data_IF_143188409824
#
_entry.id   IF_143188409824
#
_cell.length_a   1.000
_cell.length_b   1.000
_cell.length_c   1.000
_cell.angle_alpha   90.00
_cell.angle_beta   90.00
_cell.angle_gamma   90.00
#
_symmetry.space_group_name_H-M   'P 1'
#
loop_
_entity.id
_entity.type
_entity.pdbx_description
1 polymer ?
#
# COMPACT_ATOMS: atom_id res chain seq x y z
N UNK A 1 25.40 -44.86 10.00
CA UNK A 1 24.92 -44.08 11.54
C UNK A 1 23.96 -43.17 10.73
N UNK A 2 22.71 -43.14 11.37
CA UNK A 2 21.37 -42.04 11.31
C UNK A 2 21.73 -40.72 11.70
N UNK A 3 22.41 -40.02 10.67
CA UNK A 3 22.59 -38.42 10.81
C UNK A 3 21.42 -38.02 12.01
N UNK A 4 20.13 -37.84 10.76
CA UNK A 4 19.02 -37.44 11.35
C UNK A 4 18.56 -37.81 13.46
N UNK A 5 18.52 -38.80 13.56
CA UNK A 5 18.30 -39.01 15.40
C UNK A 5 19.71 -38.79 15.69
N UNK A 6 20.70 -39.08 15.04
CA UNK A 6 21.96 -38.52 15.90
C UNK A 6 21.68 -36.83 16.48
N UNK A 7 21.13 -35.99 15.21
CA UNK A 7 20.93 -34.67 15.63
C UNK A 7 19.89 -34.12 16.54
N UNK A 8 18.83 -35.30 16.66
CA UNK A 8 17.65 -35.04 17.24
C UNK A 8 17.83 -35.43 18.78
N UNK A 9 18.89 -36.55 19.30
CA UNK A 9 19.26 -36.74 20.38
C UNK A 9 19.95 -36.27 20.77
N UNK A 10 21.15 -35.20 19.92
CA UNK A 10 21.59 -34.54 20.59
C UNK A 10 21.18 -33.14 21.24
N UNK A 11 20.01 -32.46 20.47
CA UNK A 11 19.16 -31.66 20.99
C UNK A 11 18.43 -31.83 22.14
N UNK A 12 18.28 -32.77 22.39
CA UNK A 12 17.13 -33.47 23.22
C UNK A 12 18.05 -33.31 24.87
N UNK A 13 18.84 -33.79 24.72
CA UNK A 13 20.45 -33.32 25.45
C UNK A 13 21.08 -31.86 26.22
N UNK A 14 21.24 -30.96 24.99
CA UNK A 14 21.60 -30.36 24.87
C UNK A 14 20.97 -28.40 24.87
N UNK A 15 20.02 -29.04 24.48
CA UNK A 15 18.84 -27.76 24.48
C UNK A 15 18.94 -27.25 22.89
N UNK A 16 20.46 -26.63 23.04
CA UNK A 16 21.08 -25.96 21.43
C UNK A 16 21.65 -27.00 20.70
N UNK A 17 22.26 -26.93 19.52
CA UNK A 17 23.70 -27.33 18.57
C UNK A 17 24.25 -26.27 17.64
N UNK A 18 25.22 -26.58 16.92
CA UNK A 18 25.73 -25.92 15.88
C UNK A 18 26.03 -27.04 14.84
N UNK A 19 25.69 -27.10 13.43
CA UNK A 19 26.44 -27.64 12.80
C UNK A 19 27.91 -28.17 13.32
N UNK A 20 28.88 -27.66 13.31
CA UNK A 20 30.18 -27.91 13.55
C UNK A 20 30.10 -29.18 14.84
N UNK A 21 29.11 -29.13 15.42
CA UNK A 21 29.29 -30.24 16.76
C UNK A 21 28.41 -31.57 15.91
N UNK A 22 28.49 -31.56 15.06
CA UNK A 22 27.40 -33.12 14.40
C UNK A 22 28.88 -33.23 13.37
N UNK A 23 29.08 -32.19 13.20
CA UNK A 23 30.64 -32.70 12.05
C UNK A 23 31.64 -33.19 12.71
N UNK A 24 32.09 -32.30 14.36
CA UNK A 24 32.89 -33.11 15.27
C UNK A 24 32.93 -34.37 15.41
N UNK A 25 31.38 -34.70 15.60
CA UNK A 25 31.18 -35.89 15.91
C UNK A 25 30.87 -37.02 14.99
N UNK A 26 30.94 -36.59 13.65
CA UNK A 26 30.21 -37.83 12.31
C UNK A 26 31.58 -37.88 11.91
N UNK A 27 32.52 -37.00 11.75
CA UNK A 27 33.26 -36.40 10.71
C UNK A 27 33.19 -36.26 9.02
N UNK A 28 31.74 -36.16 8.65
CA UNK A 28 31.47 -35.76 7.45
C UNK A 28 31.41 -34.63 7.07
N UNK A 29 30.72 -33.91 5.91
CA UNK A 29 31.43 -32.94 5.35
C UNK A 29 30.20 -31.74 5.39
N UNK A 30 30.64 -30.68 5.55
CA UNK A 30 29.76 -29.74 6.33
C UNK A 30 28.18 -29.70 4.73
N UNK A 31 28.38 -29.97 3.84
CA UNK A 31 27.70 -29.75 2.44
C UNK A 31 26.21 -31.02 3.06
N UNK A 32 27.07 -32.46 3.50
CA UNK A 32 26.35 -33.50 3.93
C UNK A 32 25.36 -33.11 5.66
N UNK A 33 25.95 -32.80 6.29
CA UNK A 33 25.56 -32.68 7.43
C UNK A 33 23.97 -31.59 7.36
N UNK A 34 24.59 -30.41 6.67
CA UNK A 34 23.85 -29.17 6.35
C UNK A 34 22.30 -29.39 5.69
N UNK A 35 22.52 -30.68 4.92
CA UNK A 35 21.32 -31.15 4.22
C UNK A 35 20.07 -31.94 5.28
N UNK A 36 21.12 -32.86 6.32
CA UNK A 36 19.93 -32.83 7.13
C UNK A 36 19.36 -32.15 7.71
N UNK A 37 19.79 -31.36 8.57
CA UNK A 37 19.95 -30.00 9.18
C UNK A 37 18.96 -29.17 8.47
N UNK A 38 18.63 -28.81 7.32
CA UNK A 38 18.05 -28.45 6.50
C UNK A 38 16.13 -29.31 6.31
N UNK A 39 16.27 -30.89 6.37
CA UNK A 39 14.97 -31.69 5.59
C UNK A 39 14.35 -31.72 7.40
N UNK A 40 15.16 -31.57 8.41
CA UNK A 40 14.80 -31.92 10.06
C UNK A 40 13.91 -30.27 10.18
N UNK A 41 14.36 -28.93 9.44
CA UNK A 41 13.76 -28.12 9.24
C UNK A 41 12.78 -27.89 8.24
N UNK A 42 12.81 -28.28 7.48
CA UNK A 42 11.77 -28.55 6.48
C UNK A 42 10.69 -29.27 6.64
N UNK A 43 10.69 -30.12 7.64
CA UNK A 43 9.69 -30.93 8.67
C UNK A 43 9.29 -30.44 9.86
N UNK A 44 9.93 -29.05 9.80
CA UNK A 44 9.81 -28.51 11.39
C UNK A 44 9.54 -28.86 12.29
N UNK A 45 10.64 -30.26 12.48
CA UNK A 45 11.10 -30.52 14.05
C UNK A 45 12.40 -29.87 14.83
N UNK A 46 12.70 -29.09 13.97
CA UNK A 46 14.36 -28.10 14.38
C UNK A 46 13.47 -26.65 13.93
N UNK A 47 14.60 -25.72 14.60
CA UNK A 47 14.32 -23.83 14.27
C UNK A 47 15.72 -23.68 14.15
N UNK A 48 16.47 -22.97 13.26
CA UNK A 48 17.74 -22.27 13.22
C UNK A 48 17.35 -20.83 14.40
N UNK A 49 18.05 -20.47 15.08
CA UNK A 49 18.48 -19.42 15.63
C UNK A 49 19.75 -18.77 15.25
N UNK A 50 19.78 -17.05 15.11
CA UNK A 50 21.44 -16.79 15.01
C UNK A 50 21.67 -16.38 13.56
N UNK A 51 22.77 -16.15 13.13
CA UNK A 51 23.02 -15.50 11.57
C UNK A 51 24.66 -15.88 11.75
N UNK A 52 24.87 -16.70 10.67
CA UNK A 52 26.28 -16.95 9.83
C UNK A 52 27.53 -17.87 11.57
N UNK A 53 28.06 -17.10 11.82
CA UNK A 53 29.12 -17.40 12.71
C UNK A 53 28.46 -17.91 14.63
N UNK A 54 27.16 -17.37 14.60
CA UNK A 54 26.26 -17.72 15.30
C UNK A 54 24.80 -18.35 15.29
N UNK A 55 25.25 -19.04 14.18
CA UNK A 55 23.91 -20.26 13.87
C UNK A 55 23.68 -21.21 15.21
N UNK A 56 23.16 -21.27 15.68
CA UNK A 56 22.19 -22.44 16.50
C UNK A 56 20.91 -22.99 16.46
N UNK A 57 20.97 -24.65 16.28
CA UNK A 57 19.59 -25.37 16.22
C UNK A 57 18.85 -25.41 17.45
N UNK A 58 17.64 -25.53 17.48
CA UNK A 58 17.04 -26.13 19.05
C UNK A 58 15.68 -26.91 18.18
N UNK A 59 15.15 -27.63 18.96
CA UNK A 59 13.83 -28.21 19.04
C UNK A 59 12.89 -27.81 19.03
N UNK A 60 11.62 -27.92 17.73
CA UNK A 60 10.60 -26.88 17.41
C UNK A 60 9.78 -28.11 18.68
N UNK A 61 9.66 -27.22 20.17
CA UNK A 61 8.39 -27.82 20.75
C UNK A 61 7.36 -27.31 20.27
N UNK A 62 6.17 -28.58 20.29
CA UNK A 62 4.89 -28.45 20.02
C UNK A 62 4.12 -26.73 20.32
N UNK A 63 4.43 -26.04 21.18
CA UNK A 63 4.48 -24.97 21.54
C UNK A 63 4.85 -23.41 21.58
N UNK A 64 6.33 -23.75 20.76
CA UNK A 64 7.27 -22.96 21.04
C UNK A 64 7.38 -22.02 19.48
N UNK A 65 6.87 -22.71 18.25
CA UNK A 65 6.80 -22.21 17.17
C UNK A 65 6.99 -20.37 17.41
N UNK A 66 5.99 -20.17 17.92
CA UNK A 66 5.87 -18.43 18.10
C UNK A 66 7.09 -17.97 19.71
N UNK A 67 6.91 -18.82 20.03
CA UNK A 67 8.63 -18.07 21.64
C UNK A 67 10.18 -17.75 20.85
N UNK A 68 10.32 -18.53 19.71
CA UNK A 68 11.81 -18.09 18.72
C UNK A 68 11.63 -17.38 18.14
N UNK A 69 9.92 -16.74 17.23
CA UNK A 69 10.31 -15.70 16.17
C UNK A 69 9.46 -14.58 16.83
N UNK A 70 9.09 -14.73 18.31
CA UNK A 70 9.12 -13.06 18.66
C UNK A 70 10.05 -12.10 19.09
N UNK A 71 11.16 -11.96 19.10
CA UNK A 71 11.97 -11.01 19.08
C UNK A 71 12.37 -10.34 17.59
N UNK A 72 12.30 -10.75 16.65
CA UNK A 72 12.87 -10.32 15.57
C UNK A 72 11.37 -9.37 14.90
N UNK A 73 11.39 -8.05 15.30
CA UNK A 73 10.47 -7.48 14.63
C UNK A 73 10.57 -6.43 13.70
N UNK A 74 11.62 -6.92 12.72
CA UNK A 74 11.94 -6.05 11.40
C UNK A 74 12.29 -7.60 10.59
N UNK A 75 11.87 -6.92 8.97
CA UNK A 75 12.48 -7.46 7.72
C UNK A 75 12.95 -6.45 7.17
N UNK A 76 14.32 -6.79 6.40
CA UNK A 76 14.86 -6.29 5.18
C UNK A 76 15.23 -7.32 4.17
N UNK A 77 14.59 -7.20 2.89
CA UNK A 77 15.01 -7.80 2.10
C UNK A 77 14.93 -6.65 0.82
N UNK A 78 16.47 -7.47 -0.09
CA UNK A 78 16.42 -6.69 -1.58
C UNK A 78 16.04 -8.10 -2.66
N UNK A 79 15.11 -7.49 -3.57
CA UNK A 79 14.49 -8.57 -4.05
C UNK A 79 14.86 -8.30 -5.73
N UNK A 80 14.68 -9.47 -6.19
CA UNK A 80 15.14 -9.53 -7.53
C UNK A 80 14.20 -9.65 -8.28
N UNK A 81 13.66 -8.70 -9.42
CA UNK A 81 12.40 -8.18 -10.07
C UNK A 81 11.94 -9.31 -11.29
N UNK A 82 12.44 -10.59 -10.89
CA UNK A 82 12.10 -11.63 -11.97
C UNK A 82 11.03 -12.79 -11.47
N UNK A 83 9.95 -12.74 -11.85
CA UNK A 83 8.83 -14.22 -11.76
C UNK A 83 8.82 -13.87 -9.97
N UNK A 84 9.28 -12.30 -9.28
CA UNK A 84 8.45 -12.43 -8.22
C UNK A 84 6.80 -12.23 -7.54
N UNK A 85 6.73 -12.77 -7.12
CA UNK A 85 5.46 -12.97 -6.44
C UNK A 85 4.86 -12.34 -4.81
N UNK A 86 4.37 -11.61 -4.49
CA UNK A 86 3.89 -10.81 -3.35
C UNK A 86 3.74 -11.43 -2.14
N UNK A 87 2.51 -12.67 -2.84
CA UNK A 87 1.86 -13.37 -1.87
C UNK A 87 3.43 -14.16 -1.09
N UNK A 88 4.48 -14.73 -1.90
CA UNK A 88 5.38 -15.55 -1.41
C UNK A 88 5.71 -14.39 -0.56
N UNK A 89 6.52 -13.42 -0.76
CA UNK A 89 7.05 -12.44 -0.43
C UNK A 89 6.86 -12.26 0.79
N UNK A 90 5.39 -12.17 1.49
CA UNK A 90 4.75 -11.88 2.48
C UNK A 90 4.62 -13.23 3.47
N UNK A 91 4.33 -14.19 3.14
CA UNK A 91 4.52 -15.57 3.70
C UNK A 91 6.08 -15.73 4.20
N UNK A 92 7.16 -15.32 3.50
CA UNK A 92 8.62 -15.63 3.66
C UNK A 92 8.76 -14.56 5.07
N UNK A 93 8.63 -13.54 5.13
CA UNK A 93 8.17 -12.34 6.22
C UNK A 93 7.84 -12.85 7.42
N UNK A 94 6.18 -13.41 7.03
CA UNK A 94 5.41 -13.74 8.74
C UNK A 94 6.19 -15.09 9.09
N UNK A 95 6.70 -15.61 8.33
CA UNK A 95 7.21 -17.01 8.24
C UNK A 95 8.72 -17.01 9.12
N UNK A 96 9.19 -15.99 8.96
CA UNK A 96 10.40 -15.23 9.23
C UNK A 96 10.86 -14.58 10.70
N UNK A 97 9.62 -13.64 10.79
CA UNK A 97 9.58 -12.74 11.88
C UNK A 97 8.34 -12.73 12.88
N UNK A 98 8.67 -11.91 13.72
CA UNK A 98 7.53 -11.77 14.79
C UNK A 98 6.33 -10.94 15.11
N UNK A 99 6.40 -10.04 13.14
CA UNK A 99 5.72 -8.55 13.49
C UNK A 99 4.36 -9.40 13.10
N UNK A 100 3.89 -9.85 12.67
CA UNK A 100 2.58 -10.18 12.54
C UNK A 100 2.23 -11.44 14.00
N UNK A 101 2.89 -11.17 14.61
CA UNK A 101 2.12 -12.19 16.12
C UNK A 101 1.38 -11.33 17.09
N UNK A 102 0.20 -12.20 17.60
CA UNK A 102 -0.78 -12.01 18.41
C UNK A 102 -1.33 -10.03 17.60
N UNK A 103 -1.57 -10.30 16.51
CA UNK A 103 -2.40 -8.82 16.06
C UNK A 103 -3.56 -9.48 15.72
N UNK A 104 -4.26 -8.08 16.12
CA UNK A 104 -5.93 -8.12 15.51
C UNK A 104 -6.26 -8.40 14.22
N UNK A 105 -7.43 -9.15 14.11
CA UNK A 105 -7.68 -9.85 12.77
C UNK A 105 -7.67 -8.55 11.88
N UNK A 106 -8.16 -7.82 11.94
CA UNK A 106 -8.15 -6.25 11.24
C UNK A 106 -7.11 -5.61 10.72
N UNK A 107 -6.54 -5.50 11.77
CA UNK A 107 -4.39 -5.38 11.78
C UNK A 107 -3.93 -6.28 10.49
N UNK A 108 -3.90 -7.28 10.72
CA UNK A 108 -3.38 -8.45 9.82
C UNK A 108 -4.05 -8.12 8.04
N UNK A 109 -5.30 -8.17 8.42
CA UNK A 109 -5.81 -8.09 6.92
C UNK A 109 -5.75 -6.83 6.23
N UNK A 110 -5.24 -5.68 7.23
CA UNK A 110 -4.99 -4.33 6.40
C UNK A 110 -3.30 -4.55 6.06
N UNK A 111 -2.43 -5.14 6.82
CA UNK A 111 -1.06 -5.10 6.12
C UNK A 111 -1.15 -6.33 4.90
N UNK A 112 -1.70 -7.23 5.43
CA UNK A 112 -1.79 -8.03 4.40
C UNK A 112 -2.62 -7.80 2.74
N UNK A 113 -3.56 -6.89 2.99
CA UNK A 113 -3.48 -6.24 1.79
C UNK A 113 -2.69 -4.89 1.14
N UNK A 114 -2.52 -4.00 2.13
CA UNK A 114 -1.46 -3.24 1.54
C UNK A 114 -0.62 -3.24 1.44
N UNK A 115 0.34 -4.23 1.92
CA UNK A 115 2.18 -4.76 1.78
C UNK A 115 1.49 -5.50 -0.16
N UNK A 116 0.83 -6.30 -0.01
CA UNK A 116 0.61 -6.98 -1.22
C UNK A 116 0.34 -5.82 -2.36
N UNK A 117 -0.51 -5.14 -2.35
CA UNK A 117 -0.89 -4.39 -3.57
C UNK A 117 0.38 -3.77 -3.78
N UNK A 118 1.12 -2.83 -2.52
CA UNK A 118 1.96 -1.82 -3.32
C UNK A 118 3.92 -2.58 -3.71
N UNK A 119 3.40 -3.78 -3.16
CA UNK A 119 4.83 -4.84 -3.93
C UNK A 119 3.96 -5.23 -5.43
N UNK A 120 2.79 -5.96 -5.55
CA UNK A 120 2.66 -5.81 -6.39
C UNK A 120 2.46 -4.55 -7.57
N UNK A 121 1.75 -3.41 -7.29
CA UNK A 121 2.44 -2.31 -8.09
C UNK A 121 3.74 -2.22 -8.66
N UNK A 122 5.10 -2.36 -7.82
CA UNK A 122 6.22 -2.21 -7.95
C UNK A 122 6.11 -3.24 -8.88
N UNK A 123 6.35 -4.68 -8.28
CA UNK A 123 6.56 -5.76 -9.86
C UNK A 123 6.42 -5.48 -10.79
N UNK A 124 4.86 -5.15 -11.19
CA UNK A 124 4.51 -4.80 -12.56
C UNK A 124 5.09 -3.74 -12.85
N UNK A 125 4.59 -2.30 -12.72
CA UNK A 125 4.77 -1.34 -13.18
C UNK A 125 6.08 -0.59 -12.98
N UNK A 126 6.74 -0.60 -12.22
CA UNK A 126 8.12 0.01 -12.19
C UNK A 126 9.06 -0.10 -13.08
N UNK A 127 9.38 -1.37 -13.53
CA UNK A 127 10.41 -1.70 -14.83
C UNK A 127 11.50 -1.89 -14.17
N UNK A 128 11.75 -1.90 -12.64
CA UNK A 128 13.11 -1.99 -12.06
C UNK A 128 13.87 -3.12 -11.68
N UNK A 129 14.92 -3.63 -11.74
CA UNK A 129 15.89 -4.90 -11.50
C UNK A 129 15.59 -5.21 -10.28
N UNK A 130 15.40 -4.46 -9.27
CA UNK A 130 15.08 -4.81 -7.71
C UNK A 130 14.31 -3.70 -7.25
N UNK A 131 14.05 -4.73 -6.31
CA UNK A 131 12.75 -3.95 -5.62
C UNK A 131 13.17 -4.06 -4.03
N UNK A 132 13.45 -3.56 -2.89
CA UNK A 132 13.63 -2.99 -2.02
C UNK A 132 12.37 -2.95 -1.13
N UNK A 133 12.53 -3.88 0.08
CA UNK A 133 11.28 -4.02 0.89
C UNK A 133 11.91 -3.67 2.48
N UNK A 134 11.24 -3.09 3.35
CA UNK A 134 11.48 -3.22 4.78
C UNK A 134 10.32 -3.06 5.35
N UNK A 135 9.92 -4.19 6.53
CA UNK A 135 8.98 -4.06 7.56
C UNK A 135 9.14 -3.79 8.51
N UNK A 136 8.46 -3.35 9.56
CA UNK A 136 9.67 -3.46 10.95
C UNK A 136 7.69 -3.27 11.96
N UNK A 137 7.71 -3.85 12.88
CA UNK A 137 6.74 -3.53 13.98
C UNK A 137 7.51 -2.71 14.99
N UNK A 138 7.05 -1.48 15.64
CA UNK A 138 7.06 -0.81 16.72
C UNK A 138 6.19 -1.70 17.93
N UNK A 139 6.41 0.19 18.90
CA UNK A 139 5.51 0.04 19.88
C UNK A 139 4.20 -0.57 19.57
N UNK A 140 3.86 0.82 19.12
CA UNK A 140 2.51 1.08 18.84
C UNK A 140 2.05 0.87 17.30
N UNK A 141 2.71 0.60 16.47
CA UNK A 141 2.44 0.90 15.30
C UNK A 141 3.41 -0.42 13.94
N UNK A 142 2.76 -0.85 13.07
CA UNK A 142 3.50 -1.37 11.77
C UNK A 142 3.79 -0.83 11.17
N UNK A 143 4.72 -0.69 10.26
CA UNK A 143 5.35 0.21 9.12
C UNK A 143 5.93 -0.72 7.92
N UNK A 144 6.19 -0.35 6.42
CA UNK A 144 6.80 -1.14 5.91
C UNK A 144 7.05 0.02 5.01
N UNK A 145 7.58 -0.72 3.66
CA UNK A 145 8.37 0.37 2.89
C UNK A 145 8.93 -1.04 1.71
N UNK A 146 8.55 -0.24 0.63
CA UNK A 146 8.17 -0.89 -0.70
C UNK A 146 8.97 0.56 -1.63
N UNK A 147 10.20 0.13 -1.97
CA UNK A 147 11.64 0.76 -3.08
C UNK A 147 11.69 0.46 -4.22
N UNK A 148 11.33 1.06 -5.38
CA UNK A 148 11.99 0.73 -6.58
C UNK A 148 12.40 1.89 -7.16
N UNK A 149 13.73 1.57 -7.97
CA UNK A 149 14.51 2.74 -8.83
C UNK A 149 14.25 2.79 -10.62
N UNK A 150 12.45 2.26 -11.00
CA UNK A 150 12.41 1.93 -12.14
C UNK A 150 11.67 3.03 -12.55
N UNK A 151 11.12 3.46 -13.40
CA UNK A 151 10.55 4.84 -14.22
C UNK A 151 9.34 6.05 -13.13
N UNK A 152 9.48 5.04 -11.89
CA UNK A 152 8.76 6.15 -10.96
C UNK A 152 6.85 6.14 -11.47
N UNK A 153 5.88 5.91 -10.14
CA UNK A 153 4.81 5.96 -10.71
C UNK A 153 3.92 7.32 -11.33
N UNK A 154 4.83 7.87 -10.35
CA UNK A 154 3.73 9.60 -11.12
C UNK A 154 4.01 9.57 -13.04
N UNK A 155 5.84 9.54 -13.07
CA UNK A 155 5.78 9.26 -14.36
C UNK A 155 5.18 8.15 -15.09
N UNK A 156 5.13 6.97 -14.94
CA UNK A 156 4.22 6.06 -15.46
C UNK A 156 3.28 6.59 -15.85
N UNK A 157 2.23 6.45 -14.93
CA UNK A 157 0.79 7.42 -15.11
C UNK A 157 1.04 8.59 -15.91
N UNK A 158 1.74 9.39 -16.04
CA UNK A 158 1.62 10.22 -16.66
C UNK A 158 2.24 10.05 -17.94
N UNK A 159 3.04 9.76 -18.23
CA UNK A 159 3.04 9.06 -19.45
C UNK A 159 1.55 7.83 -20.24
N UNK A 160 1.40 6.64 -19.96
CA UNK A 160 0.65 6.21 -20.39
C UNK A 160 -0.81 6.93 -20.03
N UNK A 161 -1.12 7.93 -19.69
CA UNK A 161 -2.43 8.83 -20.08
C UNK A 161 -2.13 10.21 -20.52
N UNK A 162 -1.00 10.31 -21.10
CA UNK A 162 -0.58 11.56 -21.54
C UNK A 162 -0.96 13.15 -21.25
N UNK A 163 -0.42 12.85 -19.77
CA UNK A 163 -1.01 13.98 -18.77
C UNK A 163 0.16 15.22 -19.00
N UNK A 164 -0.43 16.05 -18.53
CA UNK A 164 1.04 17.36 -19.01
C UNK A 164 1.88 17.73 -17.90
N UNK A 165 1.10 17.14 -16.66
CA UNK A 165 1.84 17.17 -15.42
C UNK A 165 2.37 15.73 -14.31
N UNK A 166 3.26 15.96 -13.81
CA UNK A 166 3.27 14.66 -12.59
C UNK A 166 2.19 15.04 -11.81
N UNK A 167 1.43 16.53 -11.35
CA UNK A 167 1.02 17.04 -10.78
C UNK A 167 -0.77 16.39 -10.98
N UNK A 168 -0.57 16.99 -12.63
CA UNK A 168 -2.60 15.86 -13.08
C UNK A 168 -2.46 14.68 -12.86
N UNK A 169 -1.15 13.40 -12.70
CA UNK A 169 -0.79 12.42 -12.64
C UNK A 169 -1.17 11.98 -10.94
N UNK A 170 -0.64 12.65 -10.29
CA UNK A 170 -0.86 12.83 -8.90
C UNK A 170 -2.85 13.28 -8.67
N UNK A 171 -3.08 14.33 -9.20
CA UNK A 171 -4.68 14.32 -8.92
C UNK A 171 -5.74 13.17 -9.86
N UNK A 172 -4.93 12.44 -10.85
CA UNK A 172 -5.42 11.57 -10.83
C UNK A 172 -5.53 9.85 -10.20
N UNK A 173 -4.39 10.28 -9.96
CA UNK A 173 -3.95 8.89 -9.54
C UNK A 173 -5.00 9.01 -7.60
N UNK A 174 -5.18 10.07 -7.01
CA UNK A 174 -6.18 10.36 -5.86
C UNK A 174 -7.69 10.38 -6.33
N UNK A 175 -8.00 10.58 -7.66
CA UNK A 175 -9.79 10.14 -7.63
C UNK A 175 -9.73 8.20 -7.96
N UNK A 176 -8.76 7.42 -7.71
CA UNK A 176 -9.40 5.83 -7.88
C UNK A 176 -9.69 5.62 -8.79
N UNK A 177 -9.83 4.28 -9.47
CA UNK A 177 -9.80 3.54 -10.34
C UNK A 177 -9.11 3.60 -11.28
N UNK A 178 -7.44 3.97 -11.30
CA UNK A 178 -6.76 4.54 -12.50
C UNK A 178 -5.77 3.10 -12.43
N UNK A 179 -6.52 2.36 -13.38
CA UNK A 179 -6.11 1.26 -14.20
C UNK A 179 -5.18 1.61 -15.58
N UNK A 180 -3.60 1.50 -15.43
CA UNK A 180 -2.74 1.36 -16.55
C UNK A 180 -2.64 0.24 -17.27
N UNK A 181 -3.67 -0.53 -17.16
CA UNK A 181 -3.90 -1.98 -17.93
C UNK A 181 -5.22 -2.62 -17.08
N UNK A 182 -6.57 -1.91 -18.28
CA UNK A 182 -8.02 -2.50 -17.55
C UNK A 182 -8.21 -3.63 -17.92
N UNK A 183 -7.30 -4.52 -17.93
CA UNK A 183 -7.80 -6.32 -18.58
C UNK A 183 -7.16 -6.56 -17.18
N UNK A 184 -6.15 -6.28 -17.00
CA UNK A 184 -5.28 -7.41 -15.56
C UNK A 184 -5.87 -6.62 -14.50
N UNK A 185 -5.42 -5.33 -14.27
CA UNK A 185 -6.03 -4.61 -13.13
C UNK A 185 -6.91 -3.74 -12.46
N UNK A 186 -7.71 -3.71 -11.82
CA UNK A 186 -9.20 -2.81 -11.85
C UNK A 186 -8.28 -1.44 -11.45
N UNK A 187 -7.44 -1.38 -10.85
CA UNK A 187 -6.21 0.20 -10.64
C UNK A 187 -7.03 0.70 -9.38
N UNK A 188 -7.44 -0.51 -8.74
CA UNK A 188 -8.11 0.07 -7.32
C UNK A 188 -7.45 0.21 -5.76
N UNK A 189 -6.14 -1.18 -5.80
CA UNK A 189 -5.24 -0.91 -5.14
C UNK A 189 -4.69 -0.10 -4.21
N UNK A 190 -4.30 0.70 -5.03
CA UNK A 190 -3.30 1.98 -4.60
C UNK A 190 -4.58 3.13 -3.76
N UNK A 191 -5.32 3.29 -4.27
CA UNK A 191 -6.83 3.99 -3.81
C UNK A 191 -7.30 3.32 -2.39
N UNK A 192 -7.83 2.15 -2.51
CA UNK A 192 -7.83 1.36 -1.11
C UNK A 192 -6.74 0.97 -0.12
N UNK A 193 -5.50 0.88 -0.48
CA UNK A 193 -4.41 0.88 0.23
C UNK A 193 -4.21 2.47 1.34
N UNK A 194 -5.02 3.60 0.47
CA UNK A 194 -4.64 4.57 0.39
C UNK A 194 -5.44 5.07 1.99
N UNK A 195 -6.41 4.33 2.17
CA UNK A 195 -7.82 4.48 3.37
C UNK A 195 -7.53 3.41 4.32
N UNK A 196 -7.12 2.46 4.04
CA UNK A 196 -6.85 1.63 4.80
C UNK A 196 -6.03 1.45 5.78
N UNK A 197 -5.08 2.25 6.43
CA UNK A 197 -3.70 2.50 7.19
C UNK A 197 -3.98 3.96 7.44
N UNK A 198 -3.42 4.25 8.89
CA UNK A 198 -3.21 5.51 9.36
C UNK A 198 -2.61 6.46 8.35
N UNK A 199 -1.39 6.10 8.52
CA UNK A 199 -1.15 6.59 6.75
C UNK A 199 -0.50 6.46 5.79
N UNK A 200 -0.50 6.85 4.59
CA UNK A 200 0.01 6.14 3.14
C UNK A 200 1.35 7.69 2.43
N UNK A 201 2.42 7.23 1.92
CA UNK A 201 3.06 8.12 1.84
C UNK A 201 3.62 7.75 0.23
N UNK A 202 3.64 8.17 -0.89
CA UNK A 202 4.25 7.87 -1.76
C UNK A 202 5.21 8.90 -2.50
N UNK A 203 6.28 8.62 -2.71
CA UNK A 203 7.18 9.58 -2.94
C UNK A 203 7.79 9.08 -4.15
N UNK A 204 7.64 10.03 -5.32
CA UNK A 204 7.92 9.78 -6.80
C UNK A 204 8.41 11.02 -7.52
N UNK A 205 9.54 10.80 -8.28
CA UNK A 205 10.39 11.96 -8.93
C UNK A 205 10.41 13.08 -7.30
N UNK A 206 9.88 14.64 -7.72
CA UNK A 206 10.14 15.33 -6.93
C UNK A 206 9.11 15.66 -6.22
N UNK A 207 7.67 14.98 -6.40
CA UNK A 207 6.75 14.50 -5.12
C UNK A 207 6.48 13.88 -4.02
N UNK A 208 5.75 14.27 -2.90
CA UNK A 208 5.67 13.38 -1.87
C UNK A 208 3.91 13.87 -1.70
N UNK A 209 3.23 12.42 -2.36
CA UNK A 209 1.90 12.43 -2.04
C UNK A 209 1.66 11.51 -0.60
N UNK A 210 0.70 12.42 0.03
CA UNK A 210 1.04 11.85 1.24
C UNK A 210 -0.50 11.63 2.11
N UNK A 211 -1.63 10.42 2.38
CA UNK A 211 -2.75 10.28 2.74
C UNK A 211 -2.57 10.44 4.03
N UNK A 212 -3.02 10.76 5.13
CA UNK A 212 -2.94 10.84 6.55
C UNK A 212 -4.81 10.83 6.86
N UNK A 213 -4.85 9.68 7.36
CA UNK A 213 -6.16 9.61 7.68
C UNK A 213 -6.29 9.68 9.15
N UNK A 214 -5.69 9.87 10.41
CA UNK A 214 -5.72 10.33 11.43
C UNK A 214 -6.39 11.88 11.30
N UNK A 215 -5.79 12.83 10.43
CA UNK A 215 -7.02 14.07 10.72
C UNK A 215 -7.48 14.52 9.24
N UNK A 216 -7.96 13.07 8.77
CA UNK A 216 -8.33 12.41 7.44
C UNK A 216 -8.25 13.90 6.61
N UNK A 217 -7.22 14.44 6.05
CA UNK A 217 -6.11 15.24 4.95
C UNK A 217 -5.35 14.56 3.88
N UNK A 218 -5.72 14.91 2.54
CA UNK A 218 -4.44 14.85 1.83
C UNK A 218 -3.64 15.51 1.16
N UNK A 219 -2.10 15.36 1.06
CA UNK A 219 -1.14 16.57 1.10
C UNK A 219 -0.48 16.27 -0.18
N UNK A 220 0.38 17.29 -0.85
CA UNK A 220 0.87 17.30 -1.84
C UNK A 220 2.00 18.26 -1.48
N UNK A 221 3.62 17.33 -1.27
CA UNK A 221 4.78 18.41 -1.35
C UNK A 221 5.32 17.91 -2.17
N UNK A 222 6.55 19.47 -2.33
CA UNK A 222 7.60 19.20 -3.21
C UNK A 222 8.67 18.52 -2.21
N UNK A 223 9.53 17.66 -2.72
CA UNK A 223 10.67 16.76 -2.06
C UNK A 223 11.73 16.69 -3.02
N UNK A 224 12.92 16.30 -2.53
CA UNK A 224 13.83 16.08 -3.53
C UNK A 224 13.68 14.73 -4.18
N UNK A 225 13.99 15.49 -5.36
CA UNK A 225 14.15 14.38 -6.56
C UNK A 225 14.81 12.82 -6.66
N UNK A 226 13.84 12.06 -6.45
CA UNK A 226 14.20 10.26 -6.59
C UNK A 226 13.90 9.97 -7.79
N UNK A 227 14.43 8.95 -8.28
CA UNK A 227 14.25 7.57 -9.38
C UNK A 227 13.50 6.63 -8.49
N UNK A 228 12.59 5.92 -9.46
CA UNK A 228 11.79 4.84 -9.11
C UNK A 228 10.44 5.83 -8.21
N UNK A 229 10.00 4.62 -7.29
CA UNK A 229 9.35 5.02 -6.22
C UNK A 229 9.54 4.59 -4.96
N UNK A 230 9.16 5.51 -4.01
CA UNK A 230 8.96 4.91 -2.14
C UNK A 230 7.80 5.23 -1.71
N UNK A 231 7.27 3.90 -1.85
CA UNK A 231 6.41 3.81 -0.61
C UNK A 231 6.65 3.65 0.80
N UNK A 232 5.75 4.46 1.44
CA UNK A 232 5.60 4.35 2.93
C UNK A 232 4.18 4.26 3.62
N UNK A 233 4.08 3.08 4.50
CA UNK A 233 2.84 2.79 4.83
C UNK A 233 3.07 2.38 6.52
N UNK A 234 1.80 3.04 7.03
CA UNK A 234 1.93 3.04 8.85
C UNK A 234 0.21 2.97 9.23
N UNK A 235 0.07 1.74 10.30
CA UNK A 235 -1.13 1.54 11.08
C UNK A 235 -0.88 1.25 12.28
N UNK A 236 -1.60 2.11 12.98
CA UNK A 236 -1.52 1.86 14.46
C UNK A 236 -1.92 -0.01 14.50
N UNK A 237 -1.39 -0.63 15.67
CA UNK A 237 -1.86 -2.44 16.53
C UNK A 237 -3.36 -1.65 17.41
N UNK A 238 -3.54 -0.59 17.67
CA UNK A 238 -4.86 -0.26 18.07
C UNK A 238 -5.84 0.24 17.24
N UNK A 239 -5.14 0.19 16.03
CA UNK A 239 -6.24 0.73 15.05
C UNK A 239 -7.77 -0.21 14.82
N UNK A 240 -8.92 1.04 14.93
CA UNK A 240 -10.34 0.51 14.75
C UNK A 240 -10.79 0.26 13.39
N UNK A 241 -9.72 0.49 12.29
CA UNK A 241 -9.82 0.50 11.09
C UNK A 241 -10.38 -0.95 10.81
N UNK A 242 -10.71 -1.03 9.48
CA UNK A 242 -11.55 -2.49 9.12
C UNK A 242 -11.50 -2.09 7.28
N UNK A 243 -10.94 -3.12 6.55
CA UNK A 243 -11.00 -2.82 4.85
C UNK A 243 -12.38 -3.30 4.70
N UNK A 244 -12.97 -3.91 5.16
CA UNK A 244 -14.76 -4.51 4.96
C UNK A 244 -15.78 -2.85 4.57
N UNK A 245 -15.26 -1.98 5.83
CA UNK A 245 -15.62 -0.78 5.94
C UNK A 245 -15.38 -0.05 4.95
N UNK A 246 -13.85 -0.03 4.63
CA UNK A 246 -13.21 1.08 3.30
C UNK A 246 -14.23 0.52 2.04
N UNK A 247 -13.70 -0.61 2.27
CA UNK A 247 -14.72 -1.27 0.75
C UNK A 247 -16.26 -0.95 0.73
N UNK A 248 -16.74 -1.04 1.28
CA UNK A 248 -18.51 -0.82 1.83
C UNK A 248 -18.47 0.71 1.67
N UNK A 249 -17.62 1.41 1.79
CA UNK A 249 -17.99 2.76 2.29
C UNK A 249 -17.64 3.77 0.40
N UNK A 250 -17.03 2.81 -0.77
CA UNK A 250 -16.66 3.64 -1.77
C UNK A 250 -17.36 2.50 -3.06
N UNK A 251 -18.01 1.40 -2.39
CA UNK A 251 -19.24 0.52 -2.99
C UNK A 251 -20.28 1.28 -3.27
N UNK A 252 -21.12 0.56 -4.37
CA UNK A 252 -22.54 0.82 -4.42
C UNK A 252 -23.00 -0.37 -4.14
N UNK A 253 -24.59 -0.94 -4.85
CA UNK A 253 -25.08 -1.62 -4.21
C UNK A 253 -25.00 -2.66 -4.68
N UNK A 254 -23.99 -3.17 -5.88
CA UNK A 254 -23.49 -4.42 -6.23
C UNK A 254 -22.08 -4.68 -5.93
N UNK A 255 -22.02 -4.03 -4.74
CA UNK A 255 -20.35 -3.99 -4.03
C UNK A 255 -19.32 -3.73 -4.83
N UNK A 256 -19.60 -3.29 -5.76
CA UNK A 256 -18.65 -2.58 -7.49
C UNK A 256 -18.03 -1.22 -6.61
N UNK A 257 -17.08 -0.65 -6.83
CA UNK A 257 -16.52 0.31 -6.68
C UNK A 257 -17.17 1.32 -7.67
N UNK A 258 -18.06 2.30 -6.82
CA UNK A 258 -18.80 3.61 -7.59
C UNK A 258 -18.78 4.54 -7.14
N UNK A 259 -18.07 4.56 -5.69
CA UNK A 259 -18.10 5.99 -5.75
C UNK A 259 -17.00 6.28 -5.07
N UNK A 260 -16.57 8.14 -5.18
CA UNK A 260 -15.16 8.62 -4.77
C UNK A 260 -15.34 9.96 -4.45
N UNK A 261 -14.41 10.22 -4.07
CA UNK A 261 -14.61 11.59 -3.05
C UNK A 261 -13.37 12.84 -3.62
N UNK A 262 -13.38 13.36 -4.37
CA UNK A 262 -12.32 14.64 -5.11
C UNK A 262 -12.58 15.76 -3.78
N UNK A 263 -10.56 15.70 -3.39
CA UNK A 263 -10.72 16.90 -2.90
C UNK A 263 -10.57 18.33 -3.45
N UNK A 264 -10.80 18.78 -3.09
CA UNK A 264 -11.46 20.18 -4.53
C UNK A 264 -9.79 21.25 -4.34
N UNK A 265 -9.35 20.98 -3.15
CA UNK A 265 -8.55 22.07 -2.62
C UNK A 265 -6.93 21.61 -3.26
N UNK A 266 -7.02 19.84 -3.93
CA UNK A 266 -5.63 19.43 -4.30
C UNK A 266 -5.22 19.61 -6.04
N UNK A 267 -6.48 20.03 -6.39
CA UNK A 267 -6.56 20.58 -8.10
C UNK A 267 -6.48 22.03 -8.22
N UNK A 268 -5.59 22.72 -6.90
CA UNK A 268 -5.90 24.46 -7.36
C UNK A 268 -4.31 24.91 -7.98
N UNK A 269 -4.78 25.19 -9.10
CA UNK A 269 -2.93 26.08 -9.84
C UNK A 269 -3.67 26.82 -9.82
N UNK A 270 -2.14 28.17 -8.96
CA UNK A 270 -3.09 29.04 -8.31
C UNK A 270 -3.29 29.89 -7.14
N UNK A 271 -4.23 30.65 -7.39
CA UNK A 271 -4.80 31.41 -6.36
C UNK A 271 -6.03 31.16 -6.33
N UNK A 272 -7.00 31.06 -7.14
CA UNK A 272 -8.28 30.48 -7.13
C UNK A 272 -8.86 29.60 -8.12
N UNK A 273 -10.08 29.18 -7.84
CA UNK A 273 -10.68 28.38 -8.59
C UNK A 273 -11.56 28.75 -9.34
N UNK A 274 -11.12 29.63 -10.47
CA UNK A 274 -12.53 30.48 -11.29
C UNK A 274 -12.60 29.69 -13.01
N UNK A 275 -11.25 28.69 -13.28
CA UNK A 275 -11.85 28.67 -15.13
C UNK A 275 -12.60 27.60 -14.80
N UNK A 276 -13.13 27.31 -16.37
CA UNK A 276 -14.21 25.83 -16.65
C UNK A 276 -12.53 24.94 -16.83
N UNK A 277 -11.27 25.13 -17.30
CA UNK A 277 -10.41 24.37 -17.28
C UNK A 277 -9.82 23.54 -16.25
N UNK A 278 -10.07 25.02 -15.06
CA UNK A 278 -9.77 23.97 -13.47
C UNK A 278 -10.95 22.55 -12.85
N UNK A 279 -12.34 23.23 -13.40
CA UNK A 279 -13.59 21.93 -13.53
C UNK A 279 -13.43 21.50 -14.26
N UNK A 280 -12.70 21.33 -15.95
CA UNK A 280 -12.39 20.09 -16.71
C UNK A 280 -11.67 19.29 -16.20
N UNK A 281 -10.40 19.31 -15.21
CA UNK A 281 -9.65 18.91 -15.03
C UNK A 281 -10.09 18.02 -13.37
N UNK A 282 -10.57 18.57 -12.55
CA UNK A 282 -11.65 18.07 -11.44
C UNK A 282 -12.54 16.77 -11.77
N UNK A 283 -13.49 16.91 -13.05
CA UNK A 283 -14.21 16.52 -13.17
C UNK A 283 -13.88 14.90 -14.68
N UNK A 284 -12.54 15.12 -14.78
CA UNK A 284 -12.14 14.04 -15.95
C UNK A 284 -12.15 12.61 -14.95
N UNK A 285 -12.19 11.83 -15.88
CA UNK A 285 -12.36 10.20 -15.67
C UNK A 285 -13.09 9.93 -14.36
N UNK A 286 -13.79 10.66 -14.44
CA UNK A 286 -15.03 10.83 -13.05
C UNK A 286 -16.36 10.27 -13.55
N UNK A 287 -16.49 10.11 -14.89
CA UNK A 287 -17.04 9.18 -15.39
C UNK A 287 -17.65 7.71 -15.35
N UNK A 288 -16.59 7.39 -14.71
CA UNK A 288 -16.30 6.02 -14.05
C UNK A 288 -17.21 5.12 -12.87
N UNK A 289 -17.64 6.11 -12.28
CA UNK A 289 -18.20 6.48 -11.40
C UNK A 289 -19.69 6.84 -11.05
N UNK A 290 -20.39 5.75 -10.34
CA UNK A 290 -21.98 6.60 -10.26
C UNK A 290 -22.26 7.76 -9.07
N UNK A 291 -21.17 7.76 -7.98
CA UNK A 291 -21.59 8.55 -7.08
C UNK A 291 -20.54 9.67 -6.77
N UNK A 292 -20.15 10.77 -7.12
CA UNK A 292 -19.24 11.75 -6.47
C UNK A 292 -19.29 12.51 -5.07
N UNK A 293 -18.43 12.40 -4.44
CA UNK A 293 -18.42 14.03 -3.36
C UNK A 293 -16.96 14.37 -3.54
N UNK A 294 -17.90 15.90 -3.95
CA UNK A 294 -16.63 17.09 -3.54
C UNK A 294 -16.63 17.63 -2.58
N UNK A 295 -15.19 17.60 -2.05
CA UNK A 295 -15.16 18.02 -0.49
C UNK A 295 -15.02 19.57 -0.80
N UNK A 296 -15.10 20.39 -0.61
CA UNK A 296 -14.72 21.95 -0.73
C UNK A 296 -13.95 22.41 0.16
N UNK A 297 -13.95 21.80 1.49
CA UNK A 297 -12.84 21.98 2.55
C UNK A 297 -11.67 22.71 2.09
N UNK A 298 -11.39 24.18 2.78
CA UNK A 298 -10.59 24.84 2.22
C UNK A 298 -10.31 25.63 1.36
N UNK A 299 -11.91 25.62 0.64
CA UNK A 299 -11.72 26.66 -0.67
C UNK A 299 -12.84 27.50 -0.26
N UNK A 300 -11.76 29.11 -0.83
CA UNK A 300 -12.61 30.37 0.06
C UNK A 300 -13.65 30.37 -1.09
N UNK A 301 -13.82 30.14 -2.37
CA UNK A 301 -14.35 30.60 -3.75
C UNK A 301 -13.78 29.64 -4.99
N UNK A 302 -15.05 29.49 -5.67
CA UNK A 302 -14.97 29.35 -6.95
C UNK A 302 -15.58 30.26 -8.20
N UNK A 303 -14.98 30.49 -8.96
CA UNK A 303 -15.35 31.50 -9.80
C UNK A 303 -16.60 30.69 -11.09
N UNK A 304 -17.93 31.33 -11.45
CA UNK A 304 -19.24 30.76 -12.22
C UNK A 304 -19.15 30.11 -12.91
N UNK A 305 -17.82 30.46 -13.77
CA UNK A 305 -17.78 29.31 -14.78
C UNK A 305 -16.99 27.79 -14.61
N UNK A 306 -16.41 28.03 -13.45
CA UNK A 306 -16.09 26.50 -12.95
C UNK A 306 -17.67 25.85 -12.14
N UNK A 307 -18.43 26.36 -11.51
CA UNK A 307 -19.45 25.66 -11.15
C UNK A 307 -20.36 25.22 -12.30
N UNK A 308 -20.80 26.11 -13.25
CA UNK A 308 -21.62 25.92 -14.45
C UNK A 308 -21.34 24.67 -15.19
N UNK A 309 -19.49 24.69 -15.29
CA UNK A 309 -19.06 23.39 -15.97
C UNK A 309 -19.28 21.99 -15.29
N UNK A 310 -18.89 22.05 -13.83
CA UNK A 310 -19.40 21.11 -12.86
C UNK A 310 -20.61 20.41 -12.55
N UNK A 311 -21.46 21.52 -12.35
CA UNK A 311 -23.36 21.43 -12.19
C UNK A 311 -24.09 21.43 -13.03
N UNK A 312 -23.50 22.09 -13.77
CA UNK A 312 -24.57 22.16 -15.07
C UNK A 312 -24.00 21.09 -16.29
N UNK A 313 -23.21 21.81 -16.82
CA UNK A 313 -22.49 21.19 -18.19
C UNK A 313 -22.47 19.55 -18.27
N UNK A 314 -21.30 19.49 -17.24
CA UNK A 314 -20.74 18.04 -17.03
C UNK A 314 -22.24 17.07 -17.09
N UNK A 315 -23.04 17.51 -15.32
CA UNK A 315 -23.84 16.40 -15.29
C UNK A 315 -25.29 16.47 -16.27
N UNK A 316 -25.51 17.45 -17.24
CA UNK A 316 -26.32 17.32 -18.11
C UNK A 316 -25.61 16.07 -19.11
N UNK A 317 -24.58 15.90 -19.35
CA UNK A 317 -24.02 14.93 -20.14
C UNK A 317 -23.57 13.63 -19.36
N UNK A 318 -23.77 13.63 -17.89
CA UNK A 318 -24.00 12.19 -17.41
C UNK A 318 -25.13 11.74 -16.16
N UNK A 319 -26.45 11.60 -16.79
CA UNK A 319 -27.57 12.17 -16.23
C UNK A 319 -27.45 11.05 -14.75
N UNK A 320 -26.93 9.47 -15.23
CA UNK A 320 -26.89 8.39 -14.25
C UNK A 320 -25.88 8.58 -13.39
N UNK A 321 -25.09 9.86 -13.49
CA UNK A 321 -23.94 9.92 -12.13
C UNK A 321 -24.62 11.28 -11.72
N UNK A 322 -24.34 10.53 -9.90
CA UNK A 322 -25.14 12.07 -8.59
C UNK A 322 -23.48 12.61 -8.02
N UNK A 323 -23.81 13.63 -8.44
CA UNK A 323 -22.84 14.77 -7.74
C UNK A 323 -23.22 15.08 -6.45
N UNK A 324 -22.64 15.41 -5.18
CA UNK A 324 -22.71 15.76 -3.71
C UNK A 324 -21.35 16.46 -3.95
N UNK A 325 -21.89 17.57 -3.12
CA UNK A 325 -20.95 18.82 -2.77
C UNK A 325 -20.73 18.63 -1.47
N UNK A 326 -19.94 18.98 -0.46
CA UNK A 326 -19.45 19.06 0.88
C UNK A 326 -18.68 20.34 1.72
N UNK A 327 -18.99 20.87 2.58
CA UNK A 327 -18.13 21.54 3.26
C UNK A 327 -17.86 22.77 2.81
N UNK A 328 -18.83 23.29 2.08
CA UNK A 328 -18.81 24.58 1.16
C UNK A 328 -18.79 25.66 2.13
N UNK A 329 -17.56 26.93 1.65
CA UNK A 329 -18.00 28.31 2.11
C UNK A 329 -19.02 28.63 1.48
N UNK A 330 -19.49 30.16 1.98
CA UNK A 330 -20.75 30.48 2.00
C UNK A 330 -20.85 31.38 -0.38
N UNK A 331 -19.56 31.58 0.00
CA UNK A 331 -19.05 32.08 -1.50
C UNK A 331 -19.26 30.67 -2.79
N UNK A 332 -18.77 29.55 -1.97
CA UNK A 332 -18.95 28.58 -3.38
C UNK A 332 -20.19 28.16 -2.90
N UNK A 333 -21.36 28.01 -1.84
CA UNK A 333 -22.43 27.87 -1.87
C UNK A 333 -23.24 28.55 -3.31
N UNK A 334 -22.83 29.93 -3.21
CA UNK A 334 -23.96 30.61 -3.56
C UNK A 334 -23.59 30.26 -5.28
N UNK A 335 -22.30 30.56 -5.49
CA UNK A 335 -21.85 30.27 -6.71
C UNK A 335 -22.59 28.88 -7.42
N UNK A 336 -22.21 27.68 -6.82
CA UNK A 336 -23.00 26.20 -6.84
C UNK A 336 -24.40 26.33 -7.18
N UNK A 337 -25.07 27.41 -6.22
CA UNK A 337 -26.50 27.44 -6.44
C UNK A 337 -27.13 28.03 -7.97
N UNK A 338 -26.13 29.10 -8.22
CA UNK A 338 -26.38 29.56 -8.96
C UNK A 338 -26.31 29.09 -10.29
N UNK A 339 -25.74 28.10 -10.47
CA UNK A 339 -25.46 27.33 -11.93
C UNK A 339 -26.70 26.15 -11.74
N UNK A 340 -27.70 25.88 -11.69
CA UNK A 340 -28.99 25.11 -11.29
C UNK A 340 -29.97 26.21 -11.86
N UNK A 341 -29.89 27.63 -11.13
CA UNK A 341 -30.96 28.92 -11.57
C UNK A 341 -31.31 28.90 -12.97
N UNK A 342 -30.35 28.73 -13.38
CA UNK A 342 -30.15 28.55 -15.06
C UNK A 342 -30.74 27.81 -16.01
N UNK A 343 -31.29 26.44 -14.91
CA UNK A 343 -32.31 25.71 -15.72
C UNK A 343 -33.56 26.25 -15.98
N UNK A 344 -34.10 27.39 -15.91
CA UNK A 344 -35.22 27.95 -15.69
C UNK A 344 -35.63 29.35 -16.95
N UNK A 345 -34.65 28.89 -18.44
CA UNK A 345 -34.88 30.11 -19.90
C UNK A 345 -34.43 29.10 -20.94
#
# INVERSE_FOLDING_TARGET
MDVKSLILKKLAASNEIRVSDIIGETGFSRAYVNHFFKELRDEGKIILIGKANQARYILAKKNNKAASRSPILSAHKILWNKALSEDKVLDSIKSETGIFFNLPKNISGILDYAFTEMLNNAIEHSKSKKIEVYFKRGKDDINFKVIDWGIGIFKNIKKKKKLRSELEAIQDLIKGKQTTAPKTHTGEGIFFTSKAGDTLVIHGSDKKLIFDNLIEDIFVKNSRRIAGTRIFFTVNIKSKRNLSSVFKMYSGDSFEFSKTKVIIKLFKIGVNYISRSQARRVISGLDKFKNIILDFKGVDTVGQAFADEVFRVWQKRHPDIKIEYRNTSENVEFMIRHSFEKKGI
#
